data_IF_223821789587
#
_entry.id   IF_223821789587
#
_cell.length_a   1.000
_cell.length_b   1.000
_cell.length_c   1.000
_cell.angle_alpha   90.00
_cell.angle_beta   90.00
_cell.angle_gamma   90.00
#
_symmetry.space_group_name_H-M   'P 1'
#
loop_
_entity.id
_entity.type
_entity.pdbx_description
1 polymer ?
#
# COMPACT_ATOMS: atom_id res chain seq x y z
N UNK A 1 16.70 -6.07 -32.73
CA UNK A 1 16.39 -4.33 -32.70
C UNK A 1 17.20 -4.30 -31.63
N UNK A 2 18.31 -2.84 -31.29
CA UNK A 2 18.41 -2.69 -30.00
C UNK A 2 17.17 -1.76 -29.78
N UNK A 3 16.84 -2.15 -28.45
CA UNK A 3 15.45 -1.31 -27.71
C UNK A 3 16.44 -0.66 -26.70
N UNK A 4 16.09 0.73 -26.58
CA UNK A 4 17.16 1.57 -25.90
C UNK A 4 16.12 1.30 -24.21
N UNK A 5 16.87 0.80 -23.58
CA UNK A 5 16.53 0.70 -21.97
C UNK A 5 17.06 1.90 -21.29
N UNK A 6 16.27 3.09 -20.80
CA UNK A 6 17.24 4.04 -19.99
C UNK A 6 16.48 3.41 -18.55
N UNK A 7 17.48 3.74 -17.76
CA UNK A 7 17.77 3.28 -16.44
C UNK A 7 17.53 4.50 -16.11
N UNK A 8 16.23 4.93 -15.23
CA UNK A 8 16.25 6.66 -13.82
C UNK A 8 16.18 5.82 -12.82
N UNK A 9 17.26 6.42 -11.99
CA UNK A 9 17.32 6.05 -10.48
C UNK A 9 17.63 7.26 -9.42
N UNK A 10 17.09 7.63 -8.25
CA UNK A 10 17.58 8.05 -7.52
C UNK A 10 19.00 7.06 -6.31
N UNK A 11 20.11 7.87 -6.88
CA UNK A 11 21.06 7.55 -5.89
C UNK A 11 20.65 7.56 -4.50
N UNK A 12 21.70 7.03 -3.68
CA UNK A 12 21.66 7.52 -2.65
C UNK A 12 22.21 8.84 -1.90
N UNK A 13 22.73 10.02 -3.02
CA UNK A 13 22.99 10.76 -2.61
C UNK A 13 21.83 11.90 -2.82
N UNK A 14 20.91 11.09 -3.55
CA UNK A 14 19.33 11.63 -3.42
C UNK A 14 18.50 12.21 -2.23
N UNK A 15 18.09 10.15 -1.62
CA UNK A 15 17.91 9.94 -0.65
C UNK A 15 18.86 9.19 0.13
N UNK A 16 18.75 9.29 1.34
CA UNK A 16 19.99 8.48 2.55
C UNK A 16 19.20 9.03 3.67
N UNK A 17 19.21 8.22 4.83
CA UNK A 17 19.02 7.83 6.05
C UNK A 17 19.75 9.14 6.91
N UNK A 18 20.18 9.97 6.59
CA UNK A 18 20.12 11.53 7.55
C UNK A 18 19.87 12.70 6.14
N UNK A 19 19.18 12.59 5.40
CA UNK A 19 18.75 13.49 4.08
C UNK A 19 17.63 13.10 3.50
N UNK A 20 16.14 13.35 4.22
CA UNK A 20 14.99 13.74 3.20
C UNK A 20 14.91 14.42 2.13
N UNK A 21 14.17 14.10 1.32
CA UNK A 21 14.17 14.82 -0.02
C UNK A 21 13.56 16.09 0.22
N UNK A 22 13.75 17.17 -0.93
CA UNK A 22 13.02 18.07 -0.74
C UNK A 22 11.95 17.83 -1.64
N UNK A 23 12.07 17.52 -2.83
CA UNK A 23 11.03 17.06 -3.96
C UNK A 23 10.83 15.58 -4.28
N UNK A 24 9.99 15.21 -5.17
CA UNK A 24 9.79 13.92 -5.33
C UNK A 24 9.55 13.79 -7.08
N UNK A 25 10.63 14.48 -7.72
CA UNK A 25 10.75 14.97 -9.02
C UNK A 25 11.71 13.94 -9.55
N UNK A 26 11.35 13.26 -10.82
CA UNK A 26 13.21 12.60 -11.57
C UNK A 26 13.76 14.05 -11.87
N UNK A 27 15.15 13.50 -11.31
CA UNK A 27 16.27 14.95 -11.64
C UNK A 27 16.27 15.29 -12.64
N UNK A 28 16.12 16.85 -12.71
CA UNK A 28 16.05 17.28 -14.63
C UNK A 28 17.57 17.10 -15.42
N UNK A 29 18.54 16.18 -15.15
CA UNK A 29 19.06 16.32 -16.47
C UNK A 29 18.77 14.43 -16.87
N UNK A 30 17.64 13.80 -16.15
CA UNK A 30 17.48 12.56 -16.42
C UNK A 30 16.37 12.95 -17.55
N UNK A 31 15.23 13.77 -16.68
CA UNK A 31 13.92 14.15 -17.52
C UNK A 31 14.53 14.46 -19.07
N UNK A 32 15.96 15.52 -19.11
CA UNK A 32 15.98 16.16 -20.18
C UNK A 32 16.43 14.84 -21.15
N UNK A 33 17.49 13.88 -20.95
CA UNK A 33 17.37 12.47 -21.37
C UNK A 33 16.20 11.88 -21.89
N UNK A 34 15.34 12.08 -21.25
CA UNK A 34 13.77 11.13 -21.46
C UNK A 34 13.35 11.96 -22.90
N UNK A 35 13.67 12.83 -22.32
CA UNK A 35 12.83 13.62 -23.86
C UNK A 35 13.50 13.85 -24.85
N UNK A 36 14.71 13.63 -25.13
CA UNK A 36 15.29 13.94 -26.36
C UNK A 36 15.36 12.02 -27.24
N UNK A 37 15.38 11.10 -25.96
CA UNK A 37 14.85 9.68 -25.98
C UNK A 37 13.66 9.68 -27.11
N UNK A 38 12.62 10.21 -26.16
CA UNK A 38 10.96 10.30 -26.65
C UNK A 38 11.16 10.97 -28.30
N UNK A 39 11.66 11.76 -28.44
CA UNK A 39 11.73 12.99 -29.68
C UNK A 39 12.15 12.11 -30.69
N UNK A 40 13.20 11.14 -30.54
CA UNK A 40 13.29 10.15 -31.56
C UNK A 40 12.42 9.21 -32.21
N UNK A 41 10.84 9.26 -31.49
CA UNK A 41 9.87 8.30 -31.91
C UNK A 41 9.68 7.05 -32.17
N UNK A 42 10.79 6.36 -31.07
CA UNK A 42 10.84 4.64 -30.68
C UNK A 42 9.83 4.32 -29.79
N UNK A 43 9.37 3.20 -29.25
CA UNK A 43 8.79 2.56 -28.23
C UNK A 43 10.02 2.54 -27.31
N UNK A 44 9.38 3.32 -26.31
CA UNK A 44 10.67 3.91 -25.02
C UNK A 44 9.37 3.07 -23.53
N UNK A 45 10.33 2.58 -23.79
CA UNK A 45 10.44 1.50 -21.76
C UNK A 45 11.16 2.54 -20.83
N UNK A 46 10.43 3.00 -19.75
CA UNK A 46 11.47 3.64 -18.76
C UNK A 46 11.04 2.80 -17.39
N UNK A 47 12.81 2.01 -16.59
CA UNK A 47 12.53 1.84 -15.76
C UNK A 47 12.86 2.52 -14.76
N UNK A 48 12.33 2.79 -13.21
CA UNK A 48 12.44 3.37 -12.19
C UNK A 48 13.57 2.36 -11.13
N UNK A 49 14.06 3.10 -10.55
CA UNK A 49 14.86 2.58 -9.72
C UNK A 49 15.39 3.53 -8.04
N UNK A 50 14.65 3.30 -7.58
CA UNK A 50 14.57 3.97 -6.30
C UNK A 50 13.73 3.51 -4.79
N UNK A 51 14.01 4.16 -3.75
CA UNK A 51 13.53 4.10 -2.81
C UNK A 51 12.06 4.32 -2.34
N UNK A 52 11.68 5.91 -2.47
CA UNK A 52 11.12 6.77 -2.07
C UNK A 52 10.20 6.82 -3.61
N UNK A 53 9.26 7.58 -3.74
CA UNK A 53 7.84 7.67 -4.67
C UNK A 53 8.25 8.98 -5.40
N UNK A 54 8.84 8.61 -6.70
CA UNK A 54 8.60 9.64 -7.79
C UNK A 54 7.47 10.24 -8.16
N UNK A 55 7.53 11.66 -8.45
CA UNK A 55 6.31 11.74 -9.03
C UNK A 55 6.30 11.72 -10.73
N UNK A 56 5.75 10.79 -11.37
CA UNK A 56 5.63 10.06 -12.64
C UNK A 56 4.87 10.88 -14.04
N UNK A 57 3.86 11.76 -13.17
CA UNK A 57 2.79 12.65 -13.91
C UNK A 57 3.80 12.95 -15.29
N UNK A 58 4.76 13.70 -15.57
CA UNK A 58 5.77 14.06 -16.64
C UNK A 58 6.27 12.65 -17.31
N UNK A 59 6.77 11.54 -16.99
CA UNK A 59 7.21 10.32 -17.31
C UNK A 59 6.49 10.05 -18.03
N UNK A 60 5.19 9.17 -17.48
CA UNK A 60 3.93 8.90 -18.16
C UNK A 60 3.69 9.15 -19.58
N UNK A 61 3.87 10.99 -20.36
CA UNK A 61 3.36 11.31 -20.99
C UNK A 61 4.47 11.26 -22.05
N UNK A 62 5.78 10.83 -21.87
CA UNK A 62 6.88 10.25 -22.61
C UNK A 62 7.32 9.29 -22.98
N UNK A 63 6.80 8.47 -22.68
CA UNK A 63 6.77 6.73 -22.66
C UNK A 63 5.81 6.38 -22.73
N UNK A 64 5.93 4.87 -23.41
CA UNK A 64 4.91 3.77 -23.81
C UNK A 64 4.58 3.06 -23.22
N UNK A 65 5.63 2.55 -21.54
CA UNK A 65 5.77 1.76 -20.49
C UNK A 65 6.26 2.35 -19.59
N UNK A 66 6.01 2.10 -18.33
CA UNK A 66 6.97 2.34 -17.00
C UNK A 66 6.93 1.49 -16.05
N UNK A 67 7.88 0.58 -15.91
CA UNK A 67 8.31 -0.47 -15.05
C UNK A 67 8.98 0.62 -13.46
N UNK A 68 8.25 0.17 -12.41
CA UNK A 68 8.64 0.57 -11.21
C UNK A 68 9.35 -0.75 -10.36
N UNK A 69 10.83 -0.56 -10.20
CA UNK A 69 11.55 -1.58 -9.78
C UNK A 69 11.74 -1.57 -8.12
N UNK A 70 11.53 -0.25 -7.94
CA UNK A 70 12.62 0.44 -6.44
C UNK A 70 14.09 -0.04 -6.33
N UNK A 71 13.93 -0.54 -5.13
CA UNK A 71 15.64 -1.78 -4.89
C UNK A 71 15.50 -3.09 -5.68
N UNK A 72 15.82 -3.56 -6.45
CA UNK A 72 15.63 -5.17 -6.72
C UNK A 72 16.80 -5.73 -6.54
N UNK A 73 17.88 -5.04 -5.42
CA UNK A 73 18.67 -6.11 -5.63
C UNK A 73 19.50 -6.62 -6.14
N UNK A 74 20.58 -7.56 -5.54
CA UNK A 74 21.61 -8.54 -6.07
C UNK A 74 20.73 -8.94 -7.61
N UNK A 75 20.10 -9.71 -7.54
CA UNK A 75 19.32 -10.10 -8.93
C UNK A 75 18.37 -9.55 -9.71
N UNK A 76 18.66 -8.00 -9.36
CA UNK A 76 17.82 -7.38 -9.99
C UNK A 76 17.57 -6.80 -11.33
N UNK A 77 18.80 -6.79 -11.90
CA UNK A 77 19.36 -6.93 -13.72
C UNK A 77 18.68 -8.10 -13.98
N UNK A 78 18.74 -9.22 -13.46
CA UNK A 78 18.16 -10.31 -14.54
C UNK A 78 16.60 -10.36 -13.94
N UNK A 79 15.75 -10.02 -13.17
CA UNK A 79 14.43 -9.85 -12.61
C UNK A 79 13.73 -8.92 -13.79
N UNK A 80 14.35 -7.93 -13.69
CA UNK A 80 14.06 -6.23 -14.98
C UNK A 80 13.98 -6.95 -16.53
N UNK A 81 15.29 -7.71 -16.63
CA UNK A 81 15.56 -8.33 -17.80
C UNK A 81 14.37 -9.57 -18.43
N UNK A 82 14.39 -10.39 -17.35
CA UNK A 82 13.45 -11.69 -17.65
C UNK A 82 11.65 -10.60 -17.81
N UNK A 83 11.38 -9.66 -16.79
CA UNK A 83 9.98 -9.28 -17.19
C UNK A 83 10.16 -8.32 -18.69
N UNK A 84 11.13 -7.60 -18.99
CA UNK A 84 11.16 -6.80 -19.96
C UNK A 84 11.30 -7.65 -21.16
N UNK A 85 11.36 -8.50 -21.41
CA UNK A 85 11.89 -9.39 -22.34
C UNK A 85 10.52 -10.62 -22.71
N UNK A 86 9.80 -10.34 -21.39
CA UNK A 86 8.47 -11.40 -21.39
C UNK A 86 8.77 -13.00 -20.81
N UNK A 87 9.42 -13.09 -20.18
CA UNK A 87 10.35 -14.25 -19.39
C UNK A 87 9.47 -14.97 -17.98
N UNK A 88 9.13 -13.28 -17.43
CA UNK A 88 8.53 -13.24 -16.27
C UNK A 88 7.12 -12.22 -16.58
N UNK A 89 6.14 -12.79 -16.17
CA UNK A 89 4.94 -11.73 -16.12
C UNK A 89 4.69 -10.78 -14.48
N UNK A 90 4.84 -9.73 -15.27
CA UNK A 90 5.10 -8.94 -13.89
C UNK A 90 3.67 -8.78 -12.62
N UNK A 91 3.77 -9.08 -11.85
CA UNK A 91 2.52 -9.22 -10.78
C UNK A 91 2.53 -8.18 -10.00
N UNK A 92 3.58 -7.13 -9.26
CA UNK A 92 3.85 -6.56 -8.26
C UNK A 92 2.62 -5.29 -8.30
N UNK A 93 2.05 -4.81 -7.23
CA UNK A 93 1.28 -3.92 -6.90
C UNK A 93 1.73 -2.99 -5.91
N UNK A 94 1.57 -1.30 -6.19
CA UNK A 94 2.25 -1.06 -5.79
C UNK A 94 1.96 -0.92 -3.77
N UNK A 95 2.72 -0.63 -2.74
CA UNK A 95 2.65 -0.81 -1.96
C UNK A 95 2.62 0.60 -1.17
N UNK A 96 2.74 1.83 -2.14
CA UNK A 96 2.30 3.23 -1.68
C UNK A 96 1.46 3.74 -3.08
N UNK A 97 1.18 4.57 -2.55
CA UNK A 97 0.39 5.80 -2.86
C UNK A 97 1.55 6.43 -4.07
N UNK A 98 1.09 7.08 -5.34
CA UNK A 98 2.55 7.85 -5.84
C UNK A 98 1.89 8.78 -6.44
N UNK A 99 2.39 9.87 -5.71
CA UNK A 99 1.64 11.38 -5.36
C UNK A 99 2.13 11.89 -6.57
N UNK A 100 1.33 13.30 -6.97
CA UNK A 100 1.98 14.33 -8.42
C UNK A 100 3.11 15.38 -7.43
N UNK A 101 4.03 15.14 -8.03
CA UNK A 101 5.66 16.02 -7.80
C UNK A 101 4.83 17.28 -6.25
N UNK A 102 3.75 18.15 -6.68
CA UNK A 102 3.52 19.31 -6.68
C UNK A 102 2.76 18.57 -4.66
N UNK A 103 2.50 17.63 -4.56
CA UNK A 103 2.19 16.97 -3.18
C UNK A 103 2.76 17.35 -1.98
N UNK A 104 4.23 18.01 -2.20
CA UNK A 104 5.17 18.04 -0.85
C UNK A 104 4.96 19.27 -0.97
N UNK A 105 4.70 20.29 -1.66
CA UNK A 105 4.24 21.60 -1.41
C UNK A 105 3.35 21.82 -0.22
N UNK A 106 1.95 21.06 -0.56
CA UNK A 106 0.95 20.89 0.14
C UNK A 106 0.77 20.58 1.69
N UNK A 107 1.63 19.76 1.91
CA UNK A 107 1.82 19.25 2.70
C UNK A 107 2.98 19.67 3.96
N UNK A 108 3.21 19.71 5.45
CA UNK A 108 3.86 19.93 6.20
C UNK A 108 4.47 18.61 6.49
N UNK A 109 5.99 17.85 6.19
CA UNK A 109 6.00 16.50 5.89
C UNK A 109 6.74 16.15 7.16
N UNK A 110 6.65 17.02 8.28
CA UNK A 110 7.00 16.44 9.29
C UNK A 110 5.86 16.66 10.49
N UNK A 111 4.57 17.30 9.84
CA UNK A 111 3.48 16.83 10.56
C UNK A 111 3.11 15.29 10.51
N UNK A 112 2.38 14.99 11.66
CA UNK A 112 1.98 13.47 11.80
C UNK A 112 0.34 13.48 11.81
N UNK A 113 -0.11 14.32 11.24
CA UNK A 113 -1.52 14.50 11.23
C UNK A 113 -2.21 13.99 9.86
N UNK A 114 -2.63 13.02 9.52
CA UNK A 114 -2.93 12.19 8.43
C UNK A 114 -3.77 12.26 7.29
N UNK A 115 -4.96 13.78 8.23
CA UNK A 115 -6.13 14.03 7.74
C UNK A 115 -6.45 15.54 7.50
N UNK A 116 -5.06 16.28 7.43
CA UNK A 116 -5.44 17.94 7.33
C UNK A 116 -4.96 17.66 5.84
N UNK A 117 -6.04 18.00 4.65
CA UNK A 117 -6.12 18.80 3.48
C UNK A 117 -4.86 18.51 3.12
N UNK A 118 -4.27 18.37 1.94
CA UNK A 118 -5.14 16.99 0.93
C UNK A 118 -5.18 15.71 1.36
N UNK A 119 -4.83 15.60 2.76
CA UNK A 119 -4.27 14.16 3.58
C UNK A 119 -3.24 13.54 3.01
N UNK A 120 -2.71 12.19 4.09
CA UNK A 120 -1.46 11.48 3.67
C UNK A 120 -2.46 10.04 2.99
N UNK A 121 -1.73 9.66 2.89
CA UNK A 121 -1.51 7.54 2.39
C UNK A 121 -3.04 7.60 1.08
N UNK A 122 -3.49 6.54 0.93
CA UNK A 122 -4.40 6.02 0.45
C UNK A 122 -5.30 6.13 1.13
N UNK A 123 -5.52 5.56 2.35
CA UNK A 123 -6.46 5.74 3.34
C UNK A 123 -7.21 7.73 3.60
N UNK A 124 -6.49 8.37 3.59
CA UNK A 124 -6.84 9.84 3.46
C UNK A 124 -6.77 10.85 2.63
N UNK A 125 -5.98 10.34 1.70
CA UNK A 125 -5.68 11.05 0.55
C UNK A 125 -7.04 11.56 -0.29
N UNK A 126 -7.62 13.03 -0.38
CA UNK A 126 -8.64 13.10 -0.99
C UNK A 126 -8.03 14.24 -2.51
N UNK A 127 -6.68 14.31 -2.92
CA UNK A 127 -5.87 14.14 -3.97
C UNK A 127 -6.15 13.46 -5.19
N UNK A 128 -5.70 13.68 -6.22
CA UNK A 128 -5.38 13.00 -7.44
C UNK A 128 -3.88 11.97 -7.69
N UNK A 129 -4.12 10.66 -7.39
CA UNK A 129 -2.45 10.02 -7.30
C UNK A 129 -2.13 9.57 -9.21
N UNK A 130 -1.00 10.08 -9.43
CA UNK A 130 0.12 9.42 -10.28
C UNK A 130 -0.57 8.04 -10.35
N UNK A 131 -0.69 6.94 -9.78
CA UNK A 131 -0.77 5.39 -9.84
C UNK A 131 -1.63 5.35 -7.65
N UNK A 132 -2.31 5.07 -7.87
CA UNK A 132 -2.93 5.01 -6.26
C UNK A 132 -2.27 3.29 -5.71
N UNK A 133 -2.57 3.47 -4.79
CA UNK A 133 -2.13 2.60 -3.93
C UNK A 133 -2.69 0.87 -4.15
N UNK A 134 -1.83 -0.32 -4.32
CA UNK A 134 -2.48 -1.31 -5.01
C UNK A 134 -2.33 -1.28 -6.37
N UNK A 135 -2.21 -0.36 -7.33
CA UNK A 135 -2.14 -0.14 -8.48
C UNK A 135 -0.91 -1.03 -9.17
N UNK A 136 -0.72 -1.55 -10.64
CA UNK A 136 0.19 -2.52 -10.69
C UNK A 136 -0.76 -3.42 -11.93
N UNK A 137 0.20 -3.64 -12.90
CA UNK A 137 -0.02 -3.99 -14.79
C UNK A 137 0.47 -5.54 -14.58
N UNK A 138 -0.69 -6.37 -15.09
CA UNK A 138 0.10 -7.72 -16.12
C UNK A 138 0.01 -7.65 -17.34
N UNK A 139 0.72 -8.95 -17.92
CA UNK A 139 1.00 -9.11 -19.25
C UNK A 139 -0.21 -9.51 -19.84
N UNK A 140 -1.27 -10.01 -18.53
CA UNK A 140 -2.80 -10.81 -18.93
C UNK A 140 -3.52 -9.86 -18.01
N UNK A 141 -4.82 -10.38 -18.52
CA UNK A 141 -6.01 -9.59 -17.97
C UNK A 141 -6.69 -10.57 -17.39
N UNK A 142 -7.04 -9.81 -15.78
CA UNK A 142 -7.81 -11.18 -14.86
C UNK A 142 -8.96 -9.96 -14.83
N UNK A 143 -9.75 -10.65 -14.59
CA UNK A 143 -11.72 -10.21 -14.52
C UNK A 143 -12.19 -11.19 -12.83
N UNK A 144 -13.03 -10.06 -12.33
CA UNK A 144 -13.49 -10.56 -11.04
C UNK A 144 -15.01 -10.68 -11.08
N UNK A 145 -15.27 -11.60 -10.50
CA UNK A 145 -16.73 -11.89 -10.80
C UNK A 145 -17.45 -12.23 -9.12
N UNK A 146 -18.94 -11.83 -8.70
CA UNK A 146 -19.18 -12.18 -7.84
C UNK A 146 -19.26 -13.84 -7.80
N UNK A 147 -19.25 -14.72 -6.72
CA UNK A 147 -19.04 -16.12 -6.59
C UNK A 147 -20.65 -16.44 -6.25
N UNK A 148 -21.68 -16.15 -7.11
CA UNK A 148 -23.22 -16.65 -6.99
C UNK A 148 -23.62 -17.97 -6.96
N UNK A 149 -22.84 -19.40 -6.86
CA UNK A 149 -23.13 -20.14 -7.67
C UNK A 149 -23.00 -19.86 -9.49
N UNK A 150 -22.88 -21.05 -9.86
CA UNK A 150 -22.73 -21.20 -11.20
C UNK A 150 -23.94 -20.53 -11.58
N UNK A 151 -23.89 -19.20 -12.42
CA UNK A 151 -24.80 -18.51 -13.34
C UNK A 151 -24.43 -16.85 -13.22
N UNK A 152 -23.64 -16.40 -13.12
CA UNK A 152 -23.65 -14.69 -13.67
C UNK A 152 -22.68 -14.16 -14.09
N UNK A 153 -22.37 -13.98 -15.30
CA UNK A 153 -21.42 -12.68 -15.89
C UNK A 153 -22.13 -11.64 -15.87
N UNK A 154 -21.25 -10.94 -14.64
CA UNK A 154 -21.29 -9.52 -14.53
C UNK A 154 -20.60 -8.52 -14.94
N UNK A 155 -20.28 -7.75 -15.74
CA UNK A 155 -19.26 -6.60 -16.19
C UNK A 155 -19.24 -5.73 -15.44
N UNK A 156 -17.41 -5.62 -15.18
CA UNK A 156 -16.85 -4.05 -14.83
C UNK A 156 -17.68 -3.23 -14.74
N UNK A 157 -17.67 -2.89 -13.49
CA UNK A 157 -18.48 -1.81 -12.64
C UNK A 157 -19.98 -1.97 -12.01
N UNK A 158 -20.40 -3.50 -11.79
CA UNK A 158 -21.51 -3.49 -11.05
C UNK A 158 -21.18 -3.70 -9.56
N UNK A 159 -22.02 -2.47 -9.06
CA UNK A 159 -22.46 -2.69 -7.44
C UNK A 159 -22.85 -3.61 -7.05
N UNK A 160 -22.18 -4.62 -6.53
CA UNK A 160 -23.42 -5.54 -5.95
C UNK A 160 -23.30 -5.84 -4.65
N UNK A 161 -24.76 -5.83 -4.26
CA UNK A 161 -25.43 -5.27 -2.93
C UNK A 161 -25.58 -6.93 -2.41
N UNK A 162 -24.36 -7.54 -2.09
CA UNK A 162 -24.77 -8.22 -0.89
C UNK A 162 -24.87 -8.24 0.49
N UNK A 163 -26.00 -8.00 0.92
CA UNK A 163 -26.20 -8.03 2.29
C UNK A 163 -25.71 -9.00 3.15
N UNK A 164 -24.88 -8.80 4.23
CA UNK A 164 -24.41 -9.18 5.17
C UNK A 164 -24.34 -8.79 6.77
N UNK A 165 -25.03 -9.03 7.48
CA UNK A 165 -25.13 -8.81 9.30
C UNK A 165 -23.96 -9.90 9.84
N UNK A 166 -23.02 -8.65 10.79
CA UNK A 166 -21.88 -9.11 11.69
C UNK A 166 -22.77 -8.99 12.84
N UNK A 167 -22.89 -9.98 12.98
CA UNK A 167 -23.41 -9.72 14.97
C UNK A 167 -22.43 -10.57 16.04
N UNK A 168 -21.88 -10.07 17.20
CA UNK A 168 -21.06 -10.77 18.06
C UNK A 168 -20.27 -11.92 17.62
N UNK A 169 -20.36 -13.22 17.54
CA UNK A 169 -19.24 -14.44 17.26
C UNK A 169 -19.80 -14.79 15.14
N UNK A 170 -20.42 -14.24 14.73
CA UNK A 170 -20.81 -14.55 13.84
C UNK A 170 -19.90 -14.09 12.53
N UNK A 171 -19.15 -14.67 11.23
CA UNK A 171 -18.16 -13.71 10.37
C UNK A 171 -19.28 -14.40 9.20
N UNK A 172 -19.16 -12.91 8.46
CA UNK A 172 -19.35 -13.10 7.32
C UNK A 172 -18.49 -13.62 6.06
N UNK A 173 -18.41 -14.24 5.11
CA UNK A 173 -17.58 -14.25 3.87
C UNK A 173 -18.22 -14.06 2.43
N UNK A 174 -17.04 -13.21 2.08
CA UNK A 174 -16.98 -12.37 1.18
C UNK A 174 -16.26 -13.40 0.24
N UNK A 175 -16.98 -14.30 -1.34
CA UNK A 175 -16.34 -14.88 -1.89
C UNK A 175 -16.30 -14.46 -3.74
N UNK A 176 -15.22 -14.18 -4.20
CA UNK A 176 -14.85 -13.59 -5.37
C UNK A 176 -14.33 -14.80 -6.49
N UNK A 177 -14.92 -15.22 -7.80
CA UNK A 177 -14.37 -15.88 -8.75
C UNK A 177 -13.01 -15.27 -9.47
N UNK A 178 -12.13 -15.40 -9.43
CA UNK A 178 -10.93 -14.14 -10.41
C UNK A 178 -10.56 -15.45 -11.39
N UNK A 179 -10.88 -15.10 -12.73
CA UNK A 179 -10.54 -15.32 -13.80
C UNK A 179 -9.53 -15.35 -15.16
N UNK A 180 -8.49 -15.74 -15.55
CA UNK A 180 -7.38 -15.58 -16.27
C UNK A 180 -8.02 -15.35 -17.60
N UNK A 181 -8.78 -14.11 -18.40
CA UNK A 181 -8.53 -13.93 -19.67
C UNK A 181 -7.86 -13.81 -20.56
N UNK A 182 -6.75 -13.47 -20.29
CA UNK A 182 -5.82 -13.64 -21.27
C UNK A 182 -4.77 -14.58 -21.74
N UNK A 183 -3.84 -14.38 -22.61
CA UNK A 183 -3.14 -15.44 -23.19
C UNK A 183 -1.70 -15.91 -22.30
N UNK A 184 -1.58 -14.97 -21.25
CA UNK A 184 -0.63 -15.73 -20.56
C UNK A 184 -0.66 -15.83 -19.20
N UNK A 185 0.16 -17.39 -18.60
CA UNK A 185 0.04 -17.19 -17.03
C UNK A 185 0.68 -16.08 -16.00
N UNK A 186 0.00 -16.10 -15.19
CA UNK A 186 -0.27 -14.62 -14.67
C UNK A 186 -0.28 -15.06 -12.84
N UNK A 187 0.31 -14.15 -12.51
CA UNK A 187 -0.16 -14.32 -10.71
C UNK A 187 -1.05 -12.44 -11.13
N UNK A 188 -2.21 -12.53 -9.68
CA UNK A 188 -3.01 -11.19 -9.87
C UNK A 188 -3.38 -11.71 -7.95
N UNK A 189 -3.10 -10.27 -7.80
CA UNK A 189 -3.17 -10.13 -6.06
C UNK A 189 -4.80 -9.29 -5.99
N UNK A 190 -5.34 -9.74 -5.27
CA UNK A 190 -6.78 -9.26 -4.81
C UNK A 190 -6.81 -8.78 -3.20
N UNK A 191 -7.33 -7.53 -3.16
CA UNK A 191 -7.21 -6.60 -2.06
C UNK A 191 -8.37 -6.95 -1.77
N UNK A 192 -9.01 -6.71 -0.36
CA UNK A 192 -9.92 -6.57 0.60
C UNK A 192 -10.36 -5.14 1.01
N UNK A 193 -10.61 -4.41 1.03
CA UNK A 193 -10.44 -3.11 1.89
C UNK A 193 -12.17 -2.54 2.61
N UNK A 194 -12.33 -1.98 3.48
CA UNK A 194 -13.48 -1.44 3.50
C UNK A 194 -13.64 -0.34 4.49
N UNK A 195 -14.23 0.43 4.21
CA UNK A 195 -14.88 1.77 4.23
C UNK A 195 -16.68 1.98 5.27
N UNK A 196 -16.02 2.94 6.40
CA UNK A 196 -17.81 3.43 7.02
C UNK A 196 -18.76 4.32 5.96
N UNK A 197 -19.90 3.80 5.93
CA UNK A 197 -20.90 4.67 4.95
C UNK A 197 -21.50 5.28 5.65
N UNK A 198 -22.25 4.62 6.97
CA UNK A 198 -23.44 5.21 7.65
C UNK A 198 -22.72 4.42 9.87
N UNK A 199 -22.07 4.85 9.61
CA UNK A 199 -21.86 4.67 11.23
C UNK A 199 -21.73 6.37 12.57
N UNK A 200 -21.70 5.89 13.76
CA UNK A 200 -21.38 6.87 14.67
C UNK A 200 -19.86 6.86 14.73
N UNK A 201 -19.34 7.01 13.80
CA UNK A 201 -17.81 7.14 13.55
C UNK A 201 -17.62 8.77 14.48
N UNK A 202 -16.42 8.87 15.27
CA UNK A 202 -15.76 10.47 15.48
C UNK A 202 -14.08 10.37 14.78
N UNK A 203 -13.94 11.42 14.99
CA UNK A 203 -12.05 11.77 14.69
C UNK A 203 -11.86 11.42 13.16
N UNK A 204 -10.70 11.29 13.01
CA UNK A 204 -10.00 10.93 11.94
C UNK A 204 -10.95 9.90 10.77
N UNK A 205 -11.56 8.75 11.72
CA UNK A 205 -12.42 7.53 11.32
C UNK A 205 -13.36 8.19 10.27
N UNK A 206 -14.17 9.07 10.31
CA UNK A 206 -15.00 10.00 9.88
C UNK A 206 -14.47 10.21 8.11
N UNK A 207 -12.87 10.60 8.16
CA UNK A 207 -12.60 11.05 6.94
C UNK A 207 -11.54 9.72 6.06
N UNK A 208 -11.81 8.57 6.49
CA UNK A 208 -11.50 7.64 5.75
C UNK A 208 -11.85 7.26 4.31
N UNK A 209 -11.04 6.99 3.49
CA UNK A 209 -11.36 6.44 2.08
C UNK A 209 -11.66 4.84 2.28
N UNK A 210 -10.89 4.57 2.82
CA UNK A 210 -10.79 3.32 2.87
C UNK A 210 -9.62 2.35 3.29
N UNK A 211 -9.49 1.48 4.05
CA UNK A 211 -8.90 0.69 4.86
C UNK A 211 -8.50 -0.81 4.34
N UNK A 212 -7.11 -1.24 4.21
CA UNK A 212 -7.27 -2.95 3.76
C UNK A 212 -6.85 -3.58 4.41
N UNK A 213 -8.05 -4.83 4.74
CA UNK A 213 -7.88 -5.55 5.91
C UNK A 213 -7.56 -6.78 5.90
N UNK A 214 -7.11 -7.47 3.99
CA UNK A 214 -6.83 -8.59 3.76
C UNK A 214 -6.50 -8.66 2.46
N UNK A 215 -5.48 -9.59 1.85
CA UNK A 215 -5.38 -9.57 0.13
C UNK A 215 -4.53 -11.06 0.01
N UNK A 216 -4.80 -11.16 -1.36
CA UNK A 216 -4.93 -12.60 -1.54
C UNK A 216 -3.92 -12.70 -2.61
N UNK A 217 -2.98 -13.54 -2.97
CA UNK A 217 -2.16 -13.78 -4.62
C UNK A 217 -2.52 -14.91 -4.72
N UNK A 218 -3.05 -15.24 -6.27
CA UNK A 218 -3.15 -16.38 -7.04
C UNK A 218 -2.50 -16.37 -8.06
N UNK A 219 -2.00 -17.41 -8.91
CA UNK A 219 -1.54 -17.85 -9.79
C UNK A 219 -2.10 -18.55 -10.28
N UNK A 220 -2.63 -18.26 -12.00
CA UNK A 220 -3.46 -19.08 -12.82
C UNK A 220 -3.07 -18.94 -14.08
N UNK A 221 -3.47 -20.01 -14.76
CA UNK A 221 -2.67 -20.44 -16.57
C UNK A 221 -3.73 -19.87 -16.91
N UNK A 222 -3.81 -19.71 -18.47
CA UNK A 222 -4.75 -18.77 -19.56
C UNK A 222 -6.09 -19.91 -19.19
N UNK A 223 -7.36 -18.66 -19.11
CA UNK A 223 -8.63 -19.41 -19.30
C UNK A 223 -9.08 -19.84 -17.62
N UNK A 224 -8.17 -20.03 -16.87
CA UNK A 224 -7.99 -20.26 -15.38
C UNK A 224 -9.06 -19.43 -14.22
N UNK A 225 -9.95 -20.23 -13.71
CA UNK A 225 -10.04 -19.83 -12.48
C UNK A 225 -10.12 -20.72 -11.30
N UNK A 226 -10.27 -19.45 -9.94
CA UNK A 226 -10.46 -19.49 -8.60
C UNK A 226 -11.32 -18.61 -7.59
N UNK A 227 -11.37 -19.45 -6.87
CA UNK A 227 -12.38 -18.64 -6.07
C UNK A 227 -11.73 -18.32 -5.05
N UNK A 228 -11.39 -16.48 -4.29
CA UNK A 228 -10.73 -16.28 -3.28
C UNK A 228 -11.89 -15.61 -2.33
N UNK A 229 -11.25 -16.35 -1.29
CA UNK A 229 -12.57 -15.66 -0.22
C UNK A 229 -12.13 -15.30 1.43
N UNK A 230 -12.74 -13.99 1.51
CA UNK A 230 -12.53 -12.68 2.46
C UNK A 230 -13.65 -13.12 3.91
N UNK A 231 -13.06 -13.09 4.98
CA UNK A 231 -13.89 -13.82 6.42
C UNK A 231 -13.88 -12.01 6.86
N UNK A 232 -15.38 -11.69 7.03
CA UNK A 232 -15.51 -10.34 7.69
C UNK A 232 -15.71 -10.71 9.20
N UNK A 233 -14.85 -10.04 10.59
CA UNK A 233 -15.38 -9.65 11.52
C UNK A 233 -15.84 -8.22 12.23
N UNK A 234 -16.04 -8.26 13.55
CA UNK A 234 -16.20 -7.08 14.14
C UNK A 234 -15.15 -6.23 14.53
N UNK A 235 -13.84 -7.02 14.27
CA UNK A 235 -12.77 -6.93 14.29
C UNK A 235 -11.82 -6.29 13.29
N UNK A 236 -12.07 -7.04 12.24
CA UNK A 236 -11.76 -6.23 10.75
C UNK A 236 -12.05 -5.30 10.32
N UNK A 237 -13.46 -4.60 10.49
CA UNK A 237 -14.34 -3.32 10.77
C UNK A 237 -14.16 -2.11 11.62
N UNK A 238 -13.31 -2.56 12.78
CA UNK A 238 -13.40 -1.41 13.76
C UNK A 238 -12.41 -0.34 13.60
N UNK A 239 -12.52 0.81 13.91
CA UNK A 239 -11.82 2.21 13.88
C UNK A 239 -11.63 2.46 15.27
N UNK A 240 -10.70 3.47 14.97
CA UNK A 240 -10.01 4.34 16.60
C UNK A 240 -10.93 5.56 16.55
N UNK A 241 -11.15 5.74 17.88
CA UNK A 241 -12.12 6.74 18.41
C UNK A 241 -10.99 7.96 18.67
N UNK A 242 -11.03 9.25 19.21
CA UNK A 242 -10.50 10.40 19.65
C UNK A 242 -9.98 10.12 20.81
N UNK A 243 -10.15 9.88 21.51
CA UNK A 243 -9.67 8.63 22.55
C UNK A 243 -8.45 7.83 22.69
N UNK A 244 -8.03 7.24 20.71
CA UNK A 244 -7.27 6.18 20.44
C UNK A 244 -7.70 5.17 21.50
N UNK A 245 -8.75 4.70 21.69
CA UNK A 245 -9.43 2.84 21.83
C UNK A 245 -9.69 2.61 20.01
N UNK A 246 -9.73 1.51 19.93
CA UNK A 246 -10.56 0.15 18.73
C UNK A 246 -11.66 0.13 19.31
N UNK A 247 -12.66 0.46 18.54
CA UNK A 247 -13.85 0.52 18.42
C UNK A 247 -14.41 -0.43 17.51
N UNK A 248 -15.31 -1.43 17.51
CA UNK A 248 -16.64 -1.75 16.60
C UNK A 248 -17.78 -1.22 16.92
N UNK A 249 -18.23 -0.35 16.18
CA UNK A 249 -18.92 0.61 15.75
C UNK A 249 -20.52 0.03 15.32
N UNK A 250 -21.94 0.07 15.11
CA UNK A 250 -22.45 -0.56 14.91
C UNK A 250 -23.02 0.49 13.42
N UNK A 251 -23.49 -0.16 12.37
CA UNK A 251 -24.00 0.59 11.25
C UNK A 251 -23.59 0.04 10.25
N UNK A 252 -23.46 0.85 8.87
CA UNK A 252 -23.41 0.11 7.16
C UNK A 252 -22.00 0.74 7.20
N UNK A 253 -20.93 -0.28 6.02
CA UNK A 253 -19.95 -0.44 5.87
C UNK A 253 -20.16 -0.98 4.78
N UNK A 254 -19.10 -0.71 3.77
CA UNK A 254 -18.83 -1.20 2.53
C UNK A 254 -17.75 -1.99 2.54
N UNK A 255 -17.50 -3.35 1.80
CA UNK A 255 -16.53 -4.21 1.73
C UNK A 255 -16.28 -4.03 0.09
N UNK A 256 -14.86 -3.68 -0.42
CA UNK A 256 -14.20 -3.63 -1.87
C UNK A 256 -13.50 -4.67 -2.02
N UNK A 257 -13.47 -5.53 -2.90
CA UNK A 257 -12.67 -6.36 -2.97
C UNK A 257 -12.21 -5.95 -5.22
N UNK A 258 -10.89 -5.86 -5.21
CA UNK A 258 -10.22 -5.11 -6.22
C UNK A 258 -8.68 -5.78 -6.62
N UNK A 259 -8.32 -5.56 -7.96
CA UNK A 259 -7.02 -5.98 -8.41
C UNK A 259 -6.31 -4.89 -8.36
N UNK A 260 -7.06 -3.40 -8.25
CA UNK A 260 -6.41 -2.26 -7.73
C UNK A 260 -6.37 -1.03 -9.23
N UNK A 261 -6.55 -2.26 -10.37
CA UNK A 261 -6.46 -1.04 -11.35
C UNK A 261 -7.96 -1.26 -12.22
N UNK A 262 -8.33 -2.07 -13.10
CA UNK A 262 -9.92 -2.21 -13.48
C UNK A 262 -10.56 -2.69 -12.86
N UNK A 263 -10.83 -3.82 -12.12
CA UNK A 263 -12.09 -4.96 -11.77
C UNK A 263 -12.12 -4.20 -10.43
N UNK A 264 -13.29 -3.96 -9.80
CA UNK A 264 -14.16 -3.18 -8.00
C UNK A 264 -15.09 -3.48 -7.92
N UNK A 265 -15.48 -4.94 -7.37
CA UNK A 265 -16.84 -5.25 -6.59
C UNK A 265 -17.07 -4.63 -5.04
N UNK A 266 -18.15 -4.39 -5.04
CA UNK A 266 -18.46 -3.26 -3.37
C UNK A 266 -19.39 -4.01 -3.32
N UNK A 267 -19.87 -4.33 -1.90
CA UNK A 267 -20.73 -5.34 -1.20
C UNK A 267 -20.88 -4.37 0.16
N UNK A 268 -21.97 -4.46 0.61
CA UNK A 268 -22.54 -4.07 1.47
C UNK A 268 -22.40 -4.89 3.26
N UNK A 269 -21.97 -4.29 4.29
CA UNK A 269 -22.27 -5.44 5.21
C UNK A 269 -22.59 -4.00 6.77
N UNK A 270 -23.50 -4.69 7.07
CA UNK A 270 -24.28 -3.90 8.22
C UNK A 270 -23.78 -4.88 9.57
N UNK A 271 -23.26 -4.03 10.34
CA UNK A 271 -22.89 -4.28 12.31
C UNK A 271 -23.53 -4.07 12.82
N UNK A 272 -24.59 -4.89 12.63
CA UNK A 272 -25.93 -4.94 14.50
C UNK A 272 -25.21 -5.10 15.39
N UNK A 273 -26.21 -4.61 16.52
CA UNK A 273 -26.18 -4.53 17.88
C UNK A 273 -25.30 -3.37 18.52
N UNK A 274 -24.87 -3.30 19.83
CA UNK A 274 -24.05 -2.01 20.39
C UNK A 274 -22.65 -2.01 20.13
N UNK A 275 -22.10 -0.66 20.05
CA UNK A 275 -20.94 -0.43 20.34
C UNK A 275 -19.94 -1.54 21.16
N UNK A 276 -18.50 -1.79 20.86
CA UNK A 276 -17.90 -2.89 21.77
C UNK A 276 -16.52 -1.87 21.61
N UNK A 277 -16.14 -1.84 22.69
CA UNK A 277 -14.43 -1.53 22.50
C UNK A 277 -13.59 -2.71 22.52
N UNK A 278 -13.01 -2.87 21.58
CA UNK A 278 -12.31 -4.11 21.20
C UNK A 278 -10.63 -3.93 21.50
N UNK A 279 -10.02 -2.93 21.85
CA UNK A 279 -8.73 -2.52 22.47
C UNK A 279 -9.16 -1.00 23.33
N UNK A 280 -8.72 -0.99 24.62
CA UNK A 280 -8.68 -0.01 25.08
C UNK A 280 -7.77 0.98 24.80
N UNK A 281 -7.22 1.96 25.37
CA UNK A 281 -6.29 3.27 24.86
C UNK A 281 -4.86 2.67 25.60
N UNK A 282 -3.87 2.72 24.69
CA UNK A 282 -2.62 1.74 25.32
C UNK A 282 -2.16 3.19 26.39
N UNK A 283 -2.38 3.45 27.44
CA UNK A 283 -1.53 4.40 28.22
C UNK A 283 -0.70 4.92 27.27
N UNK A 284 -0.26 6.53 27.08
CA UNK A 284 0.95 7.10 26.67
C UNK A 284 2.08 6.79 27.23
N UNK A 285 2.95 6.20 26.86
CA UNK A 285 4.64 5.65 27.77
C UNK A 285 4.71 6.72 28.43
N UNK A 286 5.08 6.22 30.27
CA UNK A 286 4.58 7.37 30.83
C UNK A 286 5.92 8.23 30.54
N UNK A 287 5.49 10.05 30.40
CA UNK A 287 5.82 10.73 30.43
C UNK A 287 6.90 10.84 31.70
N UNK A 288 7.94 10.56 31.60
CA UNK A 288 9.24 10.99 32.86
C UNK A 288 9.07 12.00 33.25
N UNK A 289 7.95 12.17 34.46
CA UNK A 289 7.83 13.44 34.74
C UNK A 289 9.25 14.00 35.38
N UNK A 290 9.66 14.95 35.10
CA UNK A 290 10.86 15.97 35.14
C UNK A 290 11.84 15.89 36.88
N UNK A 291 10.93 15.59 37.69
CA UNK A 291 11.51 14.57 38.86
C UNK A 291 11.73 13.68 38.81
N UNK A 292 12.10 12.55 38.14
CA UNK A 292 12.98 11.72 38.07
C UNK A 292 14.10 11.58 37.09
N UNK A 293 14.24 12.59 36.57
CA UNK A 293 15.70 12.93 35.47
C UNK A 293 16.23 13.22 36.29
N UNK A 294 16.13 14.18 37.63
CA UNK A 294 16.69 15.23 38.51
C UNK A 294 17.25 14.12 39.10
N UNK A 295 16.30 12.83 39.71
CA UNK A 295 17.44 11.82 41.14
C UNK A 295 17.74 11.07 40.47
N UNK A 296 18.12 10.93 38.85
CA UNK A 296 18.85 9.35 38.49
C UNK A 296 19.90 9.92 38.11
N UNK A 297 19.92 11.53 37.79
CA UNK A 297 21.24 12.33 36.94
C UNK A 297 22.20 12.74 38.48
N UNK A 298 20.99 12.94 39.50
CA UNK A 298 22.37 13.02 40.45
C UNK A 298 22.72 12.24 41.66
N UNK A 299 22.13 11.37 41.92
CA UNK A 299 23.10 9.72 42.20
C UNK A 299 24.03 9.57 41.43
N UNK A 300 24.59 9.34 40.08
CA UNK A 300 25.45 8.96 39.44
C UNK A 300 26.77 9.98 39.38
N UNK A 301 26.46 11.36 40.03
CA UNK A 301 27.75 11.94 39.83
C UNK A 301 28.65 12.04 41.25
N UNK A 302 28.43 11.64 42.29
CA UNK A 302 29.18 11.31 43.29
C UNK A 302 29.88 10.47 43.63
N UNK A 303 29.96 9.02 43.18
CA UNK A 303 30.68 8.14 43.45
C UNK A 303 31.61 8.08 42.39
N UNK A 304 32.68 8.63 41.44
CA UNK A 304 33.68 8.73 40.96
C UNK A 304 34.12 7.02 40.70
N UNK A 305 33.61 6.36 39.80
CA UNK A 305 34.73 5.09 39.33
C UNK A 305 34.11 4.87 37.44
N UNK A 306 35.21 5.60 36.50
CA UNK A 306 35.24 5.07 35.66
C UNK A 306 35.68 3.85 34.97
N UNK A 307 34.41 3.24 34.74
CA UNK A 307 34.46 1.69 33.87
C UNK A 307 33.32 2.07 32.67
N UNK A 308 34.46 2.07 31.33
CA UNK A 308 34.16 2.22 30.08
C UNK A 308 33.81 0.91 29.96
N UNK A 309 32.30 0.24 30.06
CA UNK A 309 31.44 -0.49 29.60
C UNK A 309 30.94 -0.44 28.06
N UNK A 310 31.19 -1.18 26.76
CA UNK A 310 30.67 -1.07 25.75
C UNK A 310 30.20 -2.48 25.39
N UNK A 311 28.93 -2.77 25.65
CA UNK A 311 28.07 -3.91 25.73
C UNK A 311 28.24 -4.12 23.99
N UNK A 312 28.97 -4.33 23.10
CA UNK A 312 28.39 -4.90 22.12
C UNK A 312 28.36 -6.38 21.81
N UNK A 313 27.00 -6.44 21.44
CA UNK A 313 26.17 -7.81 21.62
C UNK A 313 26.56 -8.58 19.88
N UNK A 314 27.47 -9.39 20.01
CA UNK A 314 27.25 -10.46 18.65
C UNK A 314 26.90 -11.53 19.25
N UNK A 315 25.76 -11.36 18.15
CA UNK A 315 24.72 -12.99 18.16
C UNK A 315 25.68 -13.71 17.27
N UNK A 316 26.36 -14.71 17.40
CA UNK A 316 26.92 -15.54 16.53
C UNK A 316 26.40 -16.78 15.95
N UNK A 317 25.88 -17.01 14.80
CA UNK A 317 25.07 -18.18 14.11
C UNK A 317 25.98 -18.94 13.90
N UNK A 318 25.96 -20.01 15.03
CA UNK A 318 26.70 -21.80 14.81
C UNK A 318 25.95 -22.46 14.05
N UNK A 319 26.65 -22.56 12.71
CA UNK A 319 25.80 -24.18 11.46
C UNK A 319 26.46 -24.98 12.11
N UNK A 320 25.37 -26.43 12.22
CA UNK A 320 25.76 -27.70 12.93
C UNK A 320 25.98 -28.24 11.60
N UNK A 321 26.85 -29.31 11.18
CA UNK A 321 27.41 -29.93 10.13
C UNK A 321 25.97 -30.89 9.68
#
# INVERSE_FOLDING_TARGET
MPSCCSSASTSQSIEGEVGDRTNIDLPRIQMQLLERVHAVGRPTVVVLINGGVIGAEEIIKRTDALVEAFYPGFFGARAMADVLFGESNPSGKLPVTMYRSDYVEQVEMKSMDMTVYPGRTYRYFKGQPVFPFGWGLSYTTFSLSVDNGANSSSSSNSTVLLGGEVSGAANVTISVVVSNDGEVAGDEVVFAFFRPVSTNASGPATLLNEQLFDYQRVSLEPSGSTVVSFTIQRSTLALWDEEGKLMSLPGSYEVVVSNGVRERLTFSVEVAGGEVVLRDSVQPFPLLENSEIASSASRNFRDGLLVAGVVLLFISISMKV
#
